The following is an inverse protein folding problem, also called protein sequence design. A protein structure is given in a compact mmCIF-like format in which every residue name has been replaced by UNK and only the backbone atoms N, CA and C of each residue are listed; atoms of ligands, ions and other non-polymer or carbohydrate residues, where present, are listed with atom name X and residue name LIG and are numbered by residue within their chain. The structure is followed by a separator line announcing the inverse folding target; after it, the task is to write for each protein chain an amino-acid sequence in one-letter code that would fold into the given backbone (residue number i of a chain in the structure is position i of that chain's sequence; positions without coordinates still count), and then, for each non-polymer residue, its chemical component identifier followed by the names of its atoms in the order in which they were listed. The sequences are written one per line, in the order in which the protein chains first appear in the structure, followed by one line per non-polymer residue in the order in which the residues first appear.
data_IF_672729500219
#
_entry.id   IF_672729500219
#
_cell.length_a   1.000
_cell.length_b   1.000
_cell.length_c   1.000
_cell.angle_alpha   90.00
_cell.angle_beta   90.00
_cell.angle_gamma   90.00
#
_symmetry.space_group_name_H-M   'P 1'
#
loop_
_entity.id
_entity.type
_entity.pdbx_description
1 polymer ?
#
# COMPACT_ATOMS: atom_id res chain seq x y z
N UNK A 1 -0.93 24.16 21.01
CA UNK A 1 -1.51 24.91 21.35
C UNK A 1 -2.67 25.13 20.08
N UNK A 2 -3.78 24.22 19.49
CA UNK A 2 -4.99 24.57 19.04
C UNK A 2 -5.60 25.52 18.91
N UNK A 3 -5.06 26.46 17.97
CA UNK A 3 -6.13 27.55 17.44
C UNK A 3 -7.61 27.50 17.27
N UNK A 4 -8.53 28.01 18.00
CA UNK A 4 -10.08 28.04 16.97
C UNK A 4 -10.23 28.89 15.95
N UNK A 5 -10.34 27.60 14.71
CA UNK A 5 -10.85 28.50 13.63
C UNK A 5 -12.11 29.61 13.78
N UNK A 6 -11.22 30.85 13.22
CA UNK A 6 -12.39 32.21 13.37
C UNK A 6 -13.54 31.85 12.15
N UNK A 7 -14.67 32.00 12.90
CA UNK A 7 -15.75 32.00 11.80
C UNK A 7 -15.78 32.86 10.50
N UNK A 8 -15.10 34.22 10.63
CA UNK A 8 -15.46 35.10 9.48
C UNK A 8 -13.89 34.90 9.13
N UNK A 9 -13.14 33.96 9.10
CA UNK A 9 -11.46 33.68 7.83
C UNK A 9 -12.11 33.32 7.02
N UNK A 10 -12.17 33.66 5.57
CA UNK A 10 -12.06 33.04 4.25
C UNK A 10 -11.07 32.01 4.31
N UNK A 11 -10.09 31.46 4.84
CA UNK A 11 -9.13 30.69 5.12
C UNK A 11 -9.63 29.14 5.19
N UNK A 12 -9.84 28.79 4.15
CA UNK A 12 -10.50 27.26 4.42
C UNK A 12 -9.00 26.42 4.73
N UNK A 13 -9.19 25.26 6.46
CA UNK A 13 -8.46 24.86 6.71
C UNK A 13 -7.80 23.64 6.00
N UNK A 14 -6.31 23.75 5.96
CA UNK A 14 -5.50 23.05 5.23
C UNK A 14 -5.83 21.66 5.02
N UNK A 15 -6.58 20.57 5.32
CA UNK A 15 -6.95 19.39 5.49
C UNK A 15 -7.82 19.67 4.18
N UNK A 16 -9.02 20.73 4.56
CA UNK A 16 -10.64 20.57 3.90
C UNK A 16 -9.84 21.50 2.18
N UNK A 17 -8.81 21.98 2.23
CA UNK A 17 -8.46 22.87 0.76
C UNK A 17 -7.83 21.18 0.22
N UNK A 18 -6.70 20.35 1.20
CA UNK A 18 -6.60 19.54 0.55
C UNK A 18 -7.22 18.78 -0.03
N UNK A 19 -8.67 18.34 0.72
CA UNK A 19 -9.39 17.15 0.34
C UNK A 19 -10.15 17.56 -1.17
N UNK A 20 -10.28 19.31 -0.89
CA UNK A 20 -11.22 19.61 -1.91
C UNK A 20 -10.32 19.97 -3.66
N UNK A 21 -9.17 19.53 -3.54
CA UNK A 21 -7.97 19.62 -4.41
C UNK A 21 -8.00 18.28 -5.21
N UNK A 22 -7.91 17.06 -3.84
CA UNK A 22 -7.94 15.76 -4.28
C UNK A 22 -9.34 15.40 -5.33
N UNK A 23 -10.61 15.55 -4.60
CA UNK A 23 -12.12 15.55 -5.08
C UNK A 23 -11.94 15.66 -6.25
N UNK A 24 -11.52 17.26 -6.17
CA UNK A 24 -11.66 18.03 -7.74
C UNK A 24 -11.21 17.88 -8.74
N UNK A 25 -10.12 16.89 -8.75
CA UNK A 25 -8.92 16.24 -9.39
C UNK A 25 -8.23 17.11 -10.11
N UNK A 26 -7.98 18.44 -9.00
CA UNK A 26 -7.05 19.49 -9.82
C UNK A 26 -5.84 18.86 -9.16
N UNK A 27 -5.09 18.50 -8.43
CA UNK A 27 -3.92 17.49 -7.91
C UNK A 27 -3.47 17.09 -9.69
N UNK A 28 -4.41 16.10 -10.22
CA UNK A 28 -3.41 15.89 -10.91
C UNK A 28 -3.48 16.74 -12.18
N UNK A 29 -3.86 17.45 -12.12
CA UNK A 29 -3.87 19.05 -13.37
C UNK A 29 -2.60 19.91 -13.35
N UNK A 30 -2.66 19.95 -11.93
CA UNK A 30 -1.40 20.73 -11.25
C UNK A 30 0.24 19.84 -11.59
N UNK A 31 0.37 18.89 -11.48
CA UNK A 31 1.23 17.87 -11.73
C UNK A 31 1.50 17.41 -13.39
N UNK A 32 0.61 17.37 -14.06
CA UNK A 32 0.31 17.26 -15.90
C UNK A 32 1.09 18.88 -15.87
N UNK A 33 0.76 19.83 -15.56
CA UNK A 33 1.50 21.10 -16.34
C UNK A 33 3.00 21.07 -15.55
N UNK A 34 3.43 20.65 -14.23
CA UNK A 34 4.76 20.97 -14.01
C UNK A 34 5.91 20.27 -14.71
N UNK A 35 5.19 18.56 -15.08
CA UNK A 35 5.82 17.92 -16.01
C UNK A 35 5.68 18.07 -17.36
N UNK A 36 4.82 18.60 -17.58
CA UNK A 36 4.65 19.11 -19.07
C UNK A 36 5.32 20.68 -19.34
N UNK A 37 6.42 20.89 -18.35
CA UNK A 37 7.40 21.75 -19.45
C UNK A 37 8.46 21.41 -20.22
N UNK A 38 8.50 20.87 -21.29
CA UNK A 38 9.38 20.62 -21.99
C UNK A 38 9.80 22.22 -22.53
N UNK A 39 11.23 22.30 -22.86
CA UNK A 39 11.76 23.60 -23.15
C UNK A 39 10.93 23.91 -24.55
N UNK A 40 10.01 25.03 -25.17
CA UNK A 40 9.20 25.00 -25.92
C UNK A 40 10.72 25.88 -27.21
N UNK A 41 10.72 25.19 -28.18
CA UNK A 41 11.03 25.34 -29.74
C UNK A 41 10.57 23.85 -30.27
N UNK A 42 9.69 23.83 -30.51
CA UNK A 42 9.34 23.36 -31.73
C UNK A 42 8.11 23.01 -32.44
N UNK A 43 7.95 23.05 -33.95
CA UNK A 43 6.73 23.90 -34.48
C UNK A 43 5.65 22.90 -34.33
N UNK A 44 4.39 22.85 -35.77
CA UNK A 44 3.55 21.98 -35.52
C UNK A 44 3.63 21.43 -37.07
N UNK A 45 4.08 20.15 -36.90
CA UNK A 45 4.49 19.21 -38.18
C UNK A 45 3.55 17.95 -37.96
N UNK A 46 2.73 17.60 -38.54
CA UNK A 46 2.08 16.80 -39.09
C UNK A 46 2.11 14.72 -38.28
N UNK A 47 1.27 14.10 -38.49
CA UNK A 47 1.19 13.28 -37.94
C UNK A 47 1.46 11.62 -38.88
N UNK A 48 2.93 11.34 -38.09
CA UNK A 48 3.31 9.98 -38.63
C UNK A 48 3.54 9.52 -37.54
N UNK A 49 2.87 8.78 -36.75
CA UNK A 49 2.72 7.82 -35.49
C UNK A 49 3.54 6.53 -36.05
N UNK A 50 5.30 6.89 -35.92
CA UNK A 50 6.26 5.89 -35.87
C UNK A 50 6.25 5.09 -34.57
N UNK A 51 6.56 3.75 -34.85
CA UNK A 51 7.12 2.96 -33.96
C UNK A 51 7.74 3.32 -32.69
N UNK A 52 8.74 4.50 -32.87
CA UNK A 52 9.61 5.57 -31.92
C UNK A 52 8.61 6.09 -30.77
N UNK A 53 7.76 6.54 -31.25
CA UNK A 53 6.78 7.22 -30.20
C UNK A 53 6.05 6.26 -29.14
N UNK A 54 5.57 5.27 -29.71
CA UNK A 54 4.86 3.60 -28.31
C UNK A 54 5.92 3.13 -27.92
N UNK A 55 7.36 3.05 -28.31
CA UNK A 55 8.32 2.82 -27.84
C UNK A 55 9.29 3.65 -26.46
N UNK A 56 9.14 5.01 -27.06
CA UNK A 56 9.28 6.10 -26.14
C UNK A 56 8.60 5.71 -24.69
N UNK A 57 6.91 6.21 -25.15
CA UNK A 57 6.18 5.89 -23.97
C UNK A 57 6.18 4.52 -23.26
N UNK A 58 6.70 3.75 -23.43
CA UNK A 58 6.34 2.49 -22.71
C UNK A 58 7.76 2.37 -22.17
N UNK A 59 8.91 3.03 -22.78
CA UNK A 59 9.87 3.03 -21.99
C UNK A 59 9.78 4.33 -20.47
N UNK A 60 9.62 5.66 -20.96
CA UNK A 60 8.75 6.32 -19.86
C UNK A 60 8.24 5.76 -19.13
N UNK A 61 7.21 5.38 -19.34
CA UNK A 61 6.41 4.21 -18.44
C UNK A 61 6.87 3.57 -17.27
N UNK A 62 8.02 2.86 -17.90
CA UNK A 62 8.73 1.76 -17.33
C UNK A 62 10.02 2.19 -16.09
N UNK A 63 10.54 3.28 -16.88
CA UNK A 63 11.32 4.18 -15.67
C UNK A 63 10.17 4.92 -14.86
N UNK A 64 9.23 5.10 -14.73
CA UNK A 64 8.04 5.66 -13.91
C UNK A 64 7.57 4.60 -13.07
N UNK A 65 7.65 3.10 -13.49
CA UNK A 65 7.61 2.39 -12.35
C UNK A 65 8.83 1.88 -11.83
N UNK A 66 9.69 1.85 -12.57
CA UNK A 66 10.79 1.41 -12.04
C UNK A 66 11.31 2.66 -10.47
N UNK A 67 11.42 4.10 -10.81
CA UNK A 67 11.02 5.23 -9.82
C UNK A 67 10.07 4.53 -8.10
N UNK A 68 9.41 3.82 -8.58
CA UNK A 68 8.45 3.58 -7.79
C UNK A 68 9.63 2.37 -6.56
N UNK A 69 10.63 1.51 -6.98
CA UNK A 69 11.50 1.11 -6.16
C UNK A 69 12.54 2.07 -5.30
N UNK A 70 12.39 2.98 -5.80
CA UNK A 70 13.59 4.07 -5.13
C UNK A 70 13.09 4.49 -3.56
N UNK A 71 11.74 4.72 -3.50
CA UNK A 71 11.21 5.22 -2.36
C UNK A 71 10.47 4.25 -1.33
N UNK A 72 10.11 4.57 -0.05
CA UNK A 72 9.14 3.99 0.77
C UNK A 72 8.06 4.40 0.78
N UNK A 73 7.04 3.44 -0.10
CA UNK A 73 5.40 3.74 -0.09
C UNK A 73 4.47 3.65 1.28
N UNK A 74 5.34 3.29 2.66
CA UNK A 74 4.54 3.49 3.54
C UNK A 74 5.31 4.65 4.86
N UNK A 75 6.17 5.45 4.23
CA UNK A 75 6.83 6.55 5.15
C UNK A 75 5.53 7.21 5.65
N UNK A 76 4.26 7.50 4.98
CA UNK A 76 3.28 8.44 5.40
C UNK A 76 1.75 7.52 6.32
N UNK A 77 2.27 6.52 6.23
CA UNK A 77 1.53 5.61 6.49
C UNK A 77 1.41 5.28 8.33
N UNK A 78 -0.20 5.23 9.07
CA UNK A 78 -0.29 5.82 10.36
C UNK A 78 -0.90 4.90 10.95
N UNK A 79 -1.13 4.69 12.16
CA UNK A 79 -2.08 3.48 12.95
C UNK A 79 -4.03 3.84 12.82
N UNK A 80 -4.02 5.21 12.38
CA UNK A 80 -5.31 5.85 11.89
C UNK A 80 -6.14 5.32 10.71
N UNK A 81 -5.17 5.08 9.48
CA UNK A 81 -5.57 4.31 8.19
C UNK A 81 -5.76 3.02 8.35
N UNK A 82 -5.27 2.22 9.34
CA UNK A 82 -6.04 1.06 9.80
C UNK A 82 -7.12 0.90 10.93
N UNK A 83 -7.50 2.37 11.14
CA UNK A 83 -8.82 2.25 12.04
C UNK A 83 -10.05 3.10 11.46
N UNK A 84 -9.57 3.35 10.61
CA UNK A 84 -10.71 4.13 9.67
C UNK A 84 -12.09 2.95 8.41
N UNK A 85 -13.16 3.61 8.46
CA UNK A 85 -13.98 3.16 7.65
C UNK A 85 -13.02 2.31 6.43
N UNK A 86 -13.18 0.99 6.10
CA UNK A 86 -12.89 0.44 4.82
C UNK A 86 -13.73 0.83 3.30
N UNK A 87 -12.79 0.87 2.53
CA UNK A 87 -13.69 1.03 1.25
C UNK A 87 -14.05 -0.31 0.68
N UNK A 88 -15.36 0.00 0.32
CA UNK A 88 -15.88 -1.32 -0.55
C UNK A 88 -14.92 -1.88 -1.32
N UNK A 89 -14.86 -3.51 -1.75
CA UNK A 89 -13.86 -3.56 -2.42
C UNK A 89 -14.49 -3.86 -3.80
N UNK A 90 -15.57 -3.60 -4.32
CA UNK A 90 -15.98 -3.65 -5.42
C UNK A 90 -15.67 -2.20 -6.13
N UNK A 91 -17.12 -1.19 -5.31
CA UNK A 91 -17.03 0.28 -6.35
C UNK A 91 -15.91 0.70 -5.31
N UNK A 92 -15.50 0.53 -4.53
CA UNK A 92 -14.20 1.60 -3.64
C UNK A 92 -12.70 1.17 -4.28
N UNK A 93 -12.33 -0.03 -3.92
CA UNK A 93 -10.99 -0.52 -3.99
C UNK A 93 -10.89 -1.13 -5.83
N UNK A 94 -11.37 -1.74 -6.04
CA UNK A 94 -11.62 -2.42 -7.56
C UNK A 94 -11.85 -0.92 -8.39
N UNK A 95 -13.24 -0.63 -8.13
CA UNK A 95 -13.82 0.40 -8.99
C UNK A 95 -14.37 -0.07 -10.31
N UNK A 96 -14.18 0.82 -11.18
CA UNK A 96 -14.43 0.76 -12.82
C UNK A 96 -13.23 1.30 -13.26
N UNK A 97 -13.51 0.79 -15.21
CA UNK A 97 -12.01 1.15 -15.64
C UNK A 97 -11.72 3.05 -15.74
N UNK A 98 -13.03 4.12 -15.65
CA UNK A 98 -12.58 4.92 -15.45
C UNK A 98 -11.95 5.52 -13.96
N UNK A 99 -11.15 4.51 -13.11
CA UNK A 99 -11.08 5.03 -11.80
C UNK A 99 -9.43 4.83 -11.95
N UNK A 100 -8.93 4.10 -13.10
CA UNK A 100 -7.27 4.22 -13.61
C UNK A 100 -7.15 4.88 -14.81
N UNK A 101 -5.61 5.16 -14.76
CA UNK A 101 -5.25 6.20 -15.59
C UNK A 101 -3.34 5.56 -15.47
N UNK A 102 -2.92 5.85 -16.34
CA UNK A 102 -1.56 6.01 -16.62
C UNK A 102 -1.09 7.13 -15.87
N UNK A 103 0.25 7.21 -14.84
CA UNK A 103 1.17 8.04 -14.02
C UNK A 103 1.48 9.05 -15.27
N UNK A 104 1.49 10.08 -15.51
CA UNK A 104 2.58 10.98 -16.37
C UNK A 104 3.66 11.52 -16.02
N UNK A 105 4.11 11.27 -14.75
CA UNK A 105 5.11 11.54 -14.25
C UNK A 105 6.02 10.59 -12.96
N UNK A 106 7.05 10.30 -12.52
CA UNK A 106 7.48 9.87 -11.57
C UNK A 106 7.08 10.52 -10.62
N UNK A 107 6.84 11.65 -10.32
CA UNK A 107 6.41 12.79 -8.86
C UNK A 107 4.37 12.40 -8.89
N UNK A 108 3.82 12.02 -9.59
CA UNK A 108 2.29 11.68 -9.96
C UNK A 108 2.74 10.43 -9.32
N UNK A 109 3.11 9.50 -9.89
CA UNK A 109 3.47 7.86 -9.46
C UNK A 109 3.41 7.88 -7.90
N UNK A 110 4.51 8.54 -7.42
CA UNK A 110 4.99 8.29 -6.15
C UNK A 110 3.49 8.79 -5.34
N UNK A 111 3.08 10.02 -5.48
CA UNK A 111 2.29 10.44 -5.13
C UNK A 111 0.69 9.78 -5.00
N UNK A 112 0.24 9.00 -6.09
CA UNK A 112 -0.74 8.84 -6.08
C UNK A 112 -0.18 6.93 -5.53
N UNK A 113 0.72 6.38 -5.45
CA UNK A 113 0.86 5.09 -4.49
C UNK A 113 0.67 5.78 -2.96
N UNK A 114 1.64 6.47 -2.56
CA UNK A 114 1.58 7.22 -0.65
C UNK A 114 -0.14 7.63 -0.85
N UNK A 115 -0.85 7.98 -0.97
CA UNK A 115 -2.28 8.08 -0.98
C UNK A 115 -3.21 6.97 -1.13
N UNK A 116 -3.32 6.15 -2.28
CA UNK A 116 -3.46 4.98 -2.69
C UNK A 116 -3.55 3.78 -1.20
N UNK A 117 -2.31 3.71 -1.06
CA UNK A 117 -1.57 3.15 -0.11
C UNK A 117 -2.47 3.55 1.57
N UNK A 118 -2.37 4.82 1.90
CA UNK A 118 -2.85 5.30 2.53
C UNK A 118 -4.58 5.17 2.94
N UNK A 119 -5.11 5.25 1.93
CA UNK A 119 -6.52 5.02 1.36
C UNK A 119 -7.16 3.82 1.25
N UNK A 120 -6.24 2.83 1.24
CA UNK A 120 -6.80 1.17 0.77
C UNK A 120 -5.97 0.14 2.19
N UNK A 121 -5.53 1.38 3.15
CA UNK A 121 -4.41 0.16 3.69
C UNK A 121 -4.59 -0.96 4.25
N UNK A 122 -5.86 -1.15 4.74
CA UNK A 122 -6.57 -2.21 5.11
C UNK A 122 -7.09 -2.89 3.95
N UNK A 123 -7.18 -2.94 3.04
CA UNK A 123 -7.79 -3.38 1.77
C UNK A 123 -6.57 -3.96 1.52
N UNK A 124 -5.16 -3.76 1.30
CA UNK A 124 -3.68 -4.42 1.30
C UNK A 124 -3.56 -5.18 2.05
N UNK A 125 -3.77 -4.67 3.10
CA UNK A 125 -3.56 -6.22 4.30
C UNK A 125 -4.12 -6.96 4.62
N UNK A 126 -5.93 -6.66 3.73
CA UNK A 126 -6.24 -8.04 3.82
C UNK A 126 -6.05 -8.83 2.58
N UNK A 127 -5.67 -8.38 1.80
CA UNK A 127 -4.86 -9.19 0.36
C UNK A 127 -3.62 -9.63 0.74
N UNK A 128 -2.54 -8.95 1.34
CA UNK A 128 -1.43 -9.93 1.87
C UNK A 128 -1.68 -10.92 2.96
N UNK A 129 -2.81 -11.06 3.84
CA UNK A 129 -3.41 -12.21 4.16
C UNK A 129 -3.84 -13.24 3.69
N UNK A 130 -4.57 -12.84 2.81
CA UNK A 130 -5.42 -13.93 1.83
C UNK A 130 -4.16 -14.51 1.01
N UNK A 131 -3.73 -14.11 0.38
CA UNK A 131 -2.57 -14.58 -0.58
C UNK A 131 -1.77 -15.30 0.37
N UNK A 132 -0.85 -14.76 1.78
CA UNK A 132 -0.46 -15.37 2.41
C UNK A 132 -0.94 -16.47 2.84
N UNK A 133 -2.21 -16.59 3.26
CA UNK A 133 -2.87 -18.32 3.33
C UNK A 133 -2.49 -18.87 2.37
N UNK A 134 -3.03 -18.77 1.15
CA UNK A 134 -2.93 -19.32 0.06
C UNK A 134 -1.76 -19.82 -0.31
N UNK A 135 -0.91 -19.14 0.23
CA UNK A 135 1.02 -20.03 -0.53
C UNK A 135 1.08 -20.82 1.12
N UNK A 136 0.54 -20.55 2.00
CA UNK A 136 0.69 -21.18 3.08
C UNK A 136 -0.38 -22.81 3.09
N UNK A 137 -1.22 -22.85 2.30
CA UNK A 137 -2.18 -24.07 1.58
C UNK A 137 -1.79 -24.87 0.86
N UNK A 138 -0.70 -23.80 -0.28
CA UNK A 138 -0.01 -24.67 -1.49
C UNK A 138 1.49 -25.62 -0.93
N UNK A 139 2.09 -24.75 0.43
CA UNK A 139 3.15 -25.51 1.27
C UNK A 139 2.75 -25.60 2.53
N UNK A 140 2.43 -27.27 2.38
CA UNK A 140 2.20 -27.54 4.06
C UNK A 140 3.01 -27.92 4.96
N UNK A 141 4.35 -27.84 4.23
CA UNK A 141 5.65 -28.09 5.55
C UNK A 141 5.67 -26.56 5.98
N UNK A 142 5.58 -25.23 5.37
CA UNK A 142 5.34 -24.25 5.81
C UNK A 142 3.98 -23.62 6.77
N UNK A 143 3.45 -24.15 6.41
CA UNK A 143 2.18 -24.25 7.25
C UNK A 143 2.47 -25.02 8.55
N UNK A 144 2.62 -26.41 8.86
CA UNK A 144 3.60 -27.18 10.08
C UNK A 144 4.24 -26.00 10.99
N UNK A 145 5.49 -25.57 10.27
CA UNK A 145 6.75 -24.91 10.41
C UNK A 145 6.02 -23.91 10.99
N UNK A 146 5.24 -23.02 10.60
CA UNK A 146 4.47 -21.92 11.16
C UNK A 146 3.53 -22.10 12.44
N UNK A 147 2.97 -23.06 12.46
CA UNK A 147 2.00 -23.84 13.35
C UNK A 147 3.15 -24.12 14.32
N UNK A 148 4.32 -25.02 14.23
CA UNK A 148 5.29 -25.38 15.35
C UNK A 148 5.80 -24.13 16.34
N UNK A 149 6.21 -23.16 15.72
CA UNK A 149 6.86 -22.19 15.85
C UNK A 149 5.59 -21.22 16.82
N UNK A 150 4.31 -21.35 16.56
CA UNK A 150 3.35 -20.83 17.55
C UNK A 150 3.03 -21.47 18.59
N UNK A 151 2.94 -22.95 18.34
CA UNK A 151 3.14 -23.75 19.64
C UNK A 151 4.34 -23.94 20.46
N UNK A 152 5.42 -23.71 20.22
CA UNK A 152 7.06 -23.91 20.40
C UNK A 152 6.57 -22.33 21.71
N UNK A 153 6.20 -21.11 21.37
CA UNK A 153 6.05 -20.09 22.09
C UNK A 153 4.72 -19.99 22.71
N UNK A 154 3.55 -20.54 22.75
CA UNK A 154 2.90 -20.81 23.45
C UNK A 154 2.84 -21.77 25.08
N UNK A 155 3.89 -22.72 24.55
CA UNK A 155 4.54 -23.46 25.21
C UNK A 155 5.54 -22.88 26.41
N UNK A 156 6.28 -21.69 25.73
CA UNK A 156 7.05 -21.48 26.34
C UNK A 156 6.91 -20.36 27.66
N UNK A 157 5.38 -19.39 27.17
CA UNK A 157 5.06 -18.82 27.85
C UNK A 157 4.28 -19.71 28.73
N UNK A 158 3.90 -20.50 28.51
CA UNK A 158 3.08 -21.44 30.18
C UNK A 158 4.36 -22.10 31.00
N UNK A 159 5.32 -22.46 30.62
CA UNK A 159 6.65 -23.27 31.23
C UNK A 159 7.01 -21.84 31.79
N UNK A 160 7.20 -20.50 31.24
CA UNK A 160 7.84 -19.36 31.80
C UNK A 160 6.36 -18.61 32.83
N UNK A 161 5.72 -18.90 33.10
CA UNK A 161 4.48 -18.53 34.01
C UNK A 161 4.40 -19.55 35.32
N UNK A 162 4.55 -20.90 34.66
CA UNK A 162 4.65 -21.97 35.78
C UNK A 162 5.60 -22.02 36.22
N UNK A 163 7.03 -21.53 35.94
CA UNK A 163 7.95 -21.59 36.96
C UNK A 163 8.57 -20.55 37.58
N UNK A 164 7.40 -19.28 37.31
CA UNK A 164 7.95 -17.91 37.84
C UNK A 164 9.09 -17.59 37.31
N UNK A 165 9.58 -17.65 36.08
CA UNK A 165 10.61 -16.86 35.53
C UNK A 165 10.66 -15.87 35.12
N UNK A 166 9.66 -14.63 35.67
CA UNK A 166 10.03 -13.44 35.58
C UNK A 166 10.92 -12.91 37.10
N UNK A 167 11.08 -13.96 37.84
CA UNK A 167 12.31 -13.22 39.25
C UNK A 167 13.17 -13.91 38.60
N UNK A 168 13.93 -14.71 37.34
CA UNK A 168 14.91 -14.70 37.23
C UNK A 168 15.74 -14.23 35.71
N UNK A 169 15.59 -13.32 35.39
CA UNK A 169 16.49 -12.84 34.01
C UNK A 169 16.91 -12.86 33.77
N UNK A 170 17.88 -13.31 33.58
CA UNK A 170 19.41 -14.13 32.98
C UNK A 170 18.79 -15.50 32.85
N UNK A 171 18.06 -16.21 33.20
CA UNK A 171 17.96 -17.45 33.17
C UNK A 171 16.96 -17.81 31.42
N UNK A 172 15.37 -16.48 32.01
CA UNK A 172 14.52 -16.18 30.98
C UNK A 172 15.08 -15.60 29.81
N UNK A 173 16.55 -14.83 29.84
CA UNK A 173 16.92 -14.23 28.33
C UNK A 173 17.98 -15.72 27.76
N UNK A 174 18.37 -16.19 28.71
CA UNK A 174 18.36 -17.77 28.13
C UNK A 174 17.58 -18.24 27.35
N UNK A 175 16.87 -18.69 27.92
CA UNK A 175 15.64 -19.75 27.48
C UNK A 175 15.00 -18.82 26.38
N UNK A 176 14.61 -17.71 25.75
CA UNK A 176 13.98 -16.53 25.17
C UNK A 176 15.41 -16.74 23.75
N UNK A 177 16.66 -16.80 23.78
CA UNK A 177 17.45 -17.27 23.09
C UNK A 177 17.63 -18.56 22.34
N UNK A 178 17.62 -19.49 23.27
CA UNK A 178 17.48 -20.90 22.72
C UNK A 178 16.13 -20.98 22.11
N UNK A 179 14.92 -20.31 22.20
CA UNK A 179 13.33 -20.71 21.72
C UNK A 179 13.86 -19.98 20.67
N UNK A 180 14.46 -18.59 20.30
CA UNK A 180 14.59 -18.38 18.97
C UNK A 180 15.52 -19.11 17.90
N UNK A 181 16.40 -19.55 18.58
CA UNK A 181 17.53 -20.40 17.63
C UNK A 181 16.22 -21.67 17.40
N UNK A 182 15.72 -22.15 18.09
CA UNK A 182 14.87 -23.03 18.18
C UNK A 182 13.45 -22.66 16.82
N UNK A 183 13.09 -21.84 16.89
CA UNK A 183 12.10 -21.00 15.74
C UNK A 183 12.73 -21.19 14.56
N UNK A 184 13.96 -20.66 14.59
CA UNK A 184 14.97 -20.27 13.32
C UNK A 184 14.87 -21.51 12.53
N UNK A 185 15.72 -22.20 12.91
CA UNK A 185 16.05 -23.93 12.38
C UNK A 185 13.76 -24.47 12.38
N UNK A 186 13.29 -23.99 12.72
CA UNK A 186 11.95 -24.49 12.47
C UNK A 186 11.90 -23.75 10.83
N UNK A 187 11.67 -22.53 11.08
CA UNK A 187 11.04 -21.57 9.84
C UNK A 187 12.25 -21.74 8.55
N UNK A 188 13.50 -22.14 8.63
CA UNK A 188 14.24 -22.35 7.98
C UNK A 188 13.79 -24.00 7.55
N UNK A 189 14.06 -24.94 7.89
CA UNK A 189 13.72 -26.39 7.83
C UNK A 189 12.32 -26.52 7.15
N UNK A 190 10.95 -25.87 7.42
CA UNK A 190 10.19 -26.05 7.33
C UNK A 190 9.36 -24.96 5.45
N UNK A 191 10.40 -24.12 5.18
CA UNK A 191 10.26 -22.94 4.23
C UNK A 191 9.47 -21.84 4.24
N UNK A 192 9.40 -21.82 5.66
CA UNK A 192 8.11 -20.28 6.18
C UNK A 192 8.86 -19.53 5.91
N UNK A 193 10.25 -19.24 5.63
CA UNK A 193 10.52 -18.00 4.76
C UNK A 193 10.18 -18.20 3.29
N UNK A 194 10.12 -19.12 2.67
CA UNK A 194 9.59 -18.69 1.00
C UNK A 194 8.41 -18.12 0.72
N UNK A 195 7.24 -18.93 1.65
CA UNK A 195 6.08 -18.31 1.79
C UNK A 195 5.96 -17.40 2.32
N UNK A 196 6.54 -16.98 2.78
CA UNK A 196 6.32 -15.16 3.36
C UNK A 196 7.04 -14.32 1.82
N UNK A 197 8.25 -14.82 1.39
CA UNK A 197 8.44 -14.40 0.39
C UNK A 197 7.77 -14.03 -1.01
N UNK A 198 7.06 -15.29 -1.25
CA UNK A 198 6.29 -15.22 -2.22
C UNK A 198 4.87 -14.51 -2.09
N UNK A 199 4.49 -14.07 -0.86
CA UNK A 199 3.23 -13.94 -0.21
C UNK A 199 3.78 -12.06 -0.34
N UNK A 200 4.63 -12.09 0.13
CA UNK A 200 5.31 -10.39 0.39
C UNK A 200 5.41 -9.96 -1.36
N UNK A 201 6.15 -10.68 -2.13
CA UNK A 201 6.13 -10.33 -3.46
C UNK A 201 5.07 -10.10 -4.47
N UNK A 202 4.26 -10.92 -4.19
CA UNK A 202 3.37 -11.06 -5.10
C UNK A 202 1.77 -9.54 -4.31
N UNK A 203 1.98 -9.78 -2.55
CA UNK A 203 1.34 -8.78 -2.70
C UNK A 203 1.62 -7.22 -3.23
N UNK A 204 2.63 -7.13 -2.59
CA UNK A 204 3.62 -5.48 -2.17
C UNK A 204 3.42 -5.34 -4.35
N UNK A 205 3.75 -6.16 -5.11
CA UNK A 205 3.55 -5.81 -6.78
C UNK A 205 2.19 -5.28 -7.02
N UNK A 206 1.33 -6.09 -6.66
CA UNK A 206 -0.49 -5.92 -6.91
C UNK A 206 -0.53 -4.61 -6.08
N UNK A 207 0.16 -4.53 -4.44
CA UNK A 207 -0.58 -3.08 -4.11
C UNK A 207 0.17 -1.87 -4.82
N UNK A 208 1.55 -2.10 -5.56
CA UNK A 208 1.88 -0.92 -6.11
C UNK A 208 1.68 -0.56 -7.63
N UNK A 209 1.00 -1.33 -7.90
CA UNK A 209 0.70 -1.53 -9.47
C UNK A 209 -0.56 -0.82 -9.31
N UNK A 210 -1.66 -1.49 -8.39
CA UNK A 210 -3.11 -0.99 -7.68
C UNK A 210 -2.70 0.23 -7.74
N UNK A 211 -2.02 1.08 -6.99
CA UNK A 211 -2.02 2.70 -6.40
C UNK A 211 -1.28 3.63 -6.63
N UNK A 212 -0.62 2.75 -7.41
CA UNK A 212 0.34 4.24 -8.86
C UNK A 212 -1.07 3.94 -9.91
N UNK A 213 -1.33 3.25 -10.03
CA UNK A 213 -2.79 3.05 -11.92
C UNK A 213 -4.16 3.70 -10.69
N UNK A 214 -4.21 4.15 -9.82
CA UNK A 214 -5.27 4.12 -9.30
C UNK A 214 -5.36 5.65 -8.97
N UNK A 215 -6.39 6.57 -9.71
CA UNK A 215 -6.51 8.09 -10.00
C UNK A 215 -6.61 8.42 -8.73
N UNK A 216 -6.56 9.85 -8.08
CA UNK A 216 -6.72 10.46 -6.62
C UNK A 216 -7.81 10.62 -6.28
N UNK A 217 -8.59 11.07 -7.99
CA UNK A 217 -10.27 11.56 -7.89
C UNK A 217 -10.98 10.55 -6.89
N UNK A 218 -11.87 11.32 -6.08
CA UNK A 218 -12.97 10.53 -5.55
C UNK A 218 -13.20 9.86 -6.84
N UNK A 219 -14.18 7.94 -6.77
CA UNK A 219 -15.17 7.71 -7.47
C UNK A 219 -16.69 8.59 -7.64
N UNK A 220 -16.47 8.70 -8.97
CA UNK A 220 -18.35 9.61 -8.79
C UNK A 220 -19.40 8.71 -8.37
N UNK A 221 -20.01 9.19 -7.38
CA UNK A 221 -20.83 8.37 -6.81
C UNK A 221 -22.25 8.41 -7.95
N UNK A 222 -22.44 7.27 -8.12
CA UNK A 222 -23.89 7.06 -9.03
C UNK A 222 -24.58 8.06 -8.48
N UNK A 223 -25.48 8.89 -9.38
CA UNK A 223 -26.64 9.84 -8.90
C UNK A 223 -27.60 8.84 -8.01
N UNK A 224 -27.51 9.14 -6.92
CA UNK A 224 -28.80 8.44 -6.27
C UNK A 224 -29.86 8.82 -6.45
N UNK A 225 -30.66 8.13 -6.83
CA UNK A 225 -31.56 7.78 -7.95
C UNK A 225 -32.72 8.39 -6.71
N UNK A 226 -33.61 9.49 -7.13
CA UNK A 226 -34.42 10.54 -6.56
C UNK A 226 -35.77 9.16 -6.35
N UNK A 227 -35.42 8.12 -5.69
CA UNK A 227 -36.80 7.62 -5.00
C UNK A 227 -38.09 8.77 -4.88
N UNK A 228 -38.49 8.75 -6.10
CA UNK A 228 -39.68 9.69 -6.37
C UNK A 228 -41.04 9.04 -5.34
N UNK A 229 -41.45 9.46 -4.39
CA UNK A 229 -42.67 9.67 -3.73
C UNK A 229 -43.76 10.32 -4.35
#
# INVERSE_FOLDING_TARGET
MAFSSNPLSLSVPEPAFESWLRDSGYLEILDHRTSSIPNTYSDPSTTTLTNSTITSGLISLLLTLLSLFTFNPFSKLTTEDFSGQTPSWSYGFVGFCDSYSFPSSPAQARLRVHENVKRYARNYATLFILFFACTLYQMPLALIGLLSCLALWDVFKFCSNRWGLDHHPVIQQCLVRIAQCVAAVIVICSNVQMALFCALGFSYTGMILHAAFRKLTSAKQPPRGRSAR
#
